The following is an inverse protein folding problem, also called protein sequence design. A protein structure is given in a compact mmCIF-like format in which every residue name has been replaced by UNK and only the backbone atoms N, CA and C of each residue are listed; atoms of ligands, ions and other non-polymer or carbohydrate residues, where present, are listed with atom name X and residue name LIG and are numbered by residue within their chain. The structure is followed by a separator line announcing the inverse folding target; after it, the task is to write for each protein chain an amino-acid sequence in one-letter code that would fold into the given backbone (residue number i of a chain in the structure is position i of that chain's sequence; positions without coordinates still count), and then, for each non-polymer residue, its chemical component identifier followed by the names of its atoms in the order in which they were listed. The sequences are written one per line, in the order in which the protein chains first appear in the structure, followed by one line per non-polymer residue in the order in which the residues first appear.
data_IF_566221616139
#
_entry.id   IF_566221616139
#
_cell.length_a   1.000
_cell.length_b   1.000
_cell.length_c   1.000
_cell.angle_alpha   90.00
_cell.angle_beta   90.00
_cell.angle_gamma   90.00
#
_symmetry.space_group_name_H-M   'P 1'
#
loop_
_entity.id
_entity.type
_entity.pdbx_description
1 polymer ?
#
# COMPACT_ATOMS: atom_id res chain seq x y z
N UNK A 1 -24.70 -30.19 5.33
CA UNK A 1 -24.31 -29.49 6.45
C UNK A 1 -23.19 -28.40 5.84
N UNK A 2 -23.09 -26.99 6.42
CA UNK A 2 -21.79 -26.15 6.55
C UNK A 2 -21.68 -25.89 4.53
N UNK A 3 -21.61 -24.69 4.20
CA UNK A 3 -21.01 -24.23 3.26
C UNK A 3 -21.91 -22.66 2.60
N UNK A 4 -21.59 -22.17 3.39
CA UNK A 4 -21.36 -20.90 4.17
C UNK A 4 -20.33 -19.88 3.16
N UNK A 5 -20.40 -18.73 3.58
CA UNK A 5 -20.17 -17.45 2.59
C UNK A 5 -19.18 -16.79 3.18
N UNK A 6 -18.61 -15.65 1.88
CA UNK A 6 -17.28 -14.93 2.03
C UNK A 6 -18.09 -13.64 1.91
N UNK A 7 -17.02 -12.10 2.58
CA UNK A 7 -17.07 -10.93 2.50
C UNK A 7 -15.64 -10.53 2.65
N UNK A 8 -15.21 -9.49 1.65
CA UNK A 8 -14.64 -8.22 1.46
C UNK A 8 -14.25 -7.47 2.75
N UNK A 9 -12.86 -7.03 1.98
CA UNK A 9 -11.96 -5.80 2.95
C UNK A 9 -12.46 -4.31 1.90
N UNK A 10 -12.11 -3.71 2.78
CA UNK A 10 -13.02 -2.32 2.45
C UNK A 10 -12.03 -0.94 2.76
N UNK A 11 -11.38 -0.59 2.09
CA UNK A 11 -10.22 0.10 2.29
C UNK A 11 -10.75 2.00 2.60
N UNK A 12 -10.99 2.68 3.31
CA UNK A 12 -11.18 3.65 3.53
C UNK A 12 -9.95 4.54 3.48
N UNK A 13 -10.48 5.82 2.85
CA UNK A 13 -8.91 6.70 2.51
C UNK A 13 -9.23 8.12 3.02
N UNK A 14 -8.45 8.12 4.28
CA UNK A 14 -8.12 10.14 4.91
C UNK A 14 -6.29 10.17 4.94
N UNK A 15 -6.01 11.16 4.00
CA UNK A 15 -4.69 11.13 3.68
C UNK A 15 -4.23 11.09 2.21
N UNK A 16 -3.20 11.30 1.63
CA UNK A 16 -2.74 11.07 0.13
C UNK A 16 -1.85 10.13 0.04
N UNK A 17 -1.77 9.55 -0.85
CA UNK A 17 -0.43 8.77 -1.65
C UNK A 17 -0.61 7.16 -0.85
N UNK A 18 -0.07 6.25 -1.69
CA UNK A 18 -0.94 5.04 -2.15
C UNK A 18 0.65 3.33 -2.64
N UNK A 19 -0.03 2.47 -2.62
CA UNK A 19 -0.67 1.43 -2.34
C UNK A 19 -0.29 -0.10 -2.68
N UNK A 20 -1.21 -1.27 -1.96
CA UNK A 20 -1.09 -2.43 -1.90
C UNK A 20 -1.45 -2.97 -2.98
N UNK A 21 -0.87 -4.92 -2.79
CA UNK A 21 -1.86 -6.16 -3.91
C UNK A 21 -1.35 -7.17 -2.47
N UNK A 22 -2.94 -8.13 -2.79
CA UNK A 22 -2.82 -9.13 -2.24
C UNK A 22 -2.66 -10.22 -2.58
N UNK A 23 -3.37 -11.39 -2.39
CA UNK A 23 -3.35 -12.88 -3.13
C UNK A 23 -4.47 -13.43 -3.51
N UNK A 24 -4.15 -14.96 -3.90
CA UNK A 24 -5.67 -15.88 -4.10
C UNK A 24 -6.62 -16.31 -5.15
N UNK A 25 -7.19 -17.44 -5.24
CA UNK A 25 -8.07 -17.82 -6.65
C UNK A 25 -9.50 -17.28 -6.02
N UNK A 26 -10.57 -17.11 -6.87
CA UNK A 26 -12.18 -16.78 -6.60
C UNK A 26 -13.03 -17.17 -6.56
N UNK A 27 -13.86 -16.42 -5.58
CA UNK A 27 -15.53 -16.64 -5.57
C UNK A 27 -16.43 -15.49 -5.60
N UNK A 28 -17.49 -15.67 -5.75
CA UNK A 28 -18.75 -14.64 -6.40
C UNK A 28 -19.43 -13.92 -5.13
N UNK A 29 -19.94 -12.69 -5.81
CA UNK A 29 -21.05 -12.09 -5.61
C UNK A 29 -21.38 -10.87 -3.85
N UNK A 30 -21.45 -9.78 -3.71
CA UNK A 30 -22.67 -8.72 -4.13
C UNK A 30 -23.38 -8.61 -2.46
N UNK A 31 -23.78 -7.35 -1.53
CA UNK A 31 -24.56 -6.57 -1.79
C UNK A 31 -24.43 -5.32 -1.06
N UNK A 32 -24.80 -4.33 -1.62
CA UNK A 32 -24.97 -2.42 -1.01
C UNK A 32 -24.96 -2.46 0.69
N UNK A 33 -24.59 -1.02 1.21
CA UNK A 33 -25.60 0.20 1.69
C UNK A 33 -24.59 1.01 2.12
N UNK A 34 -25.05 2.10 2.97
CA UNK A 34 -24.64 3.38 3.02
C UNK A 34 -23.35 4.00 3.65
N UNK A 35 -22.87 5.19 2.80
CA UNK A 35 -22.40 6.62 3.08
C UNK A 35 -22.32 7.71 4.22
N UNK A 36 -20.94 7.53 4.82
CA UNK A 36 -21.28 9.43 5.53
C UNK A 36 -20.11 9.91 5.11
N UNK A 37 -19.46 10.87 5.00
CA UNK A 37 -19.58 12.21 5.65
C UNK A 37 -19.21 13.34 4.62
N UNK A 38 -18.28 14.26 5.44
CA UNK A 38 -17.69 14.88 4.74
C UNK A 38 -16.49 15.84 5.31
N UNK A 39 -15.45 16.22 4.60
CA UNK A 39 -14.25 16.75 4.94
C UNK A 39 -12.97 16.81 4.22
N UNK A 40 -12.52 17.70 3.79
CA UNK A 40 -11.77 18.71 3.15
C UNK A 40 -10.66 17.46 3.01
N UNK A 41 -10.30 16.78 2.06
CA UNK A 41 -9.60 15.51 2.23
C UNK A 41 -9.06 14.59 0.77
N UNK A 42 -8.08 14.46 0.10
CA UNK A 42 -7.86 13.15 -0.81
C UNK A 42 -8.51 11.97 -1.56
N UNK A 43 -9.99 12.26 -1.11
CA UNK A 43 -11.04 11.31 -1.67
C UNK A 43 -11.13 10.48 -2.59
N UNK A 44 -11.05 9.42 -2.54
CA UNK A 44 -11.50 8.48 -3.54
C UNK A 44 -12.82 8.89 -4.16
N UNK A 45 -13.41 9.55 -4.49
CA UNK A 45 -14.90 10.15 -4.78
C UNK A 45 -15.81 8.89 -5.71
N UNK A 46 -16.81 9.19 -5.92
CA UNK A 46 -18.00 8.08 -6.72
C UNK A 46 -18.31 8.79 -7.59
N UNK A 47 -17.81 8.25 -9.22
CA UNK A 47 -17.23 7.42 -9.69
C UNK A 47 -16.02 7.90 -10.04
N UNK A 48 -14.82 6.97 -9.54
CA UNK A 48 -13.48 6.73 -10.16
C UNK A 48 -12.36 7.70 -9.13
N UNK A 49 -11.29 7.58 -9.83
CA UNK A 49 -10.27 8.05 -9.91
C UNK A 49 -9.74 8.85 -9.94
N UNK A 50 -9.26 10.31 -8.87
CA UNK A 50 -8.68 11.71 -8.94
C UNK A 50 -7.73 11.40 -10.46
N UNK A 51 -7.20 12.29 -11.26
CA UNK A 51 -6.26 12.28 -12.74
C UNK A 51 -5.05 12.48 -11.67
N UNK A 52 -4.69 12.67 -10.48
CA UNK A 52 -3.68 12.47 -9.57
C UNK A 52 -2.98 10.78 -9.28
N UNK A 53 -3.69 10.01 -9.97
CA UNK A 53 -3.49 8.68 -9.76
C UNK A 53 -3.29 8.02 -10.69
N UNK A 54 -2.25 7.48 -10.80
CA UNK A 54 -1.86 6.29 -11.65
C UNK A 54 -1.64 4.97 -11.82
N UNK A 55 -2.04 4.06 -12.38
CA UNK A 55 -1.54 2.60 -12.20
C UNK A 55 -0.36 2.43 -12.40
N UNK A 56 0.42 1.63 -11.69
CA UNK A 56 1.77 0.30 -12.46
C UNK A 56 1.51 -0.07 -13.52
N UNK A 57 1.37 0.00 -14.80
CA UNK A 57 1.00 -0.72 -15.75
C UNK A 57 -0.41 -0.84 -15.80
N UNK A 58 -1.09 -1.68 -16.73
CA UNK A 58 -2.73 -1.28 -17.05
C UNK A 58 -3.07 -2.11 -15.90
N UNK A 59 -4.22 -1.93 -15.24
CA UNK A 59 -4.55 -2.75 -14.02
C UNK A 59 -5.80 -3.79 -14.61
N UNK A 60 -6.09 -4.83 -13.66
CA UNK A 60 -7.02 -5.87 -14.30
C UNK A 60 -8.20 -4.66 -13.34
N UNK A 61 -9.46 -4.33 -14.17
CA UNK A 61 -10.41 -4.09 -13.72
C UNK A 61 -11.36 -4.58 -13.20
N UNK A 62 -11.15 -5.60 -13.08
CA UNK A 62 -12.22 -6.56 -12.60
C UNK A 62 -11.75 -6.65 -10.94
N UNK A 63 -10.79 -6.24 -10.51
CA UNK A 63 -9.90 -5.99 -8.77
C UNK A 63 -9.75 -5.15 -8.42
N UNK A 64 -10.62 -3.97 -8.97
CA UNK A 64 -10.75 -2.74 -8.12
C UNK A 64 -12.16 -2.01 -8.27
N UNK A 65 -12.54 -1.10 -7.40
CA UNK A 65 -13.80 -0.75 -6.97
C UNK A 65 -13.67 0.17 -6.12
N UNK A 66 -14.63 1.51 -6.51
CA UNK A 66 -15.13 2.49 -5.80
C UNK A 66 -16.21 2.87 -5.20
N UNK A 67 -16.53 4.16 -3.70
CA UNK A 67 -17.35 4.09 -3.58
C UNK A 67 -17.52 4.56 -1.78
N UNK A 68 -16.97 3.85 -0.84
CA UNK A 68 -17.04 4.13 -0.12
C UNK A 68 -14.95 3.92 0.15
N UNK A 69 -14.46 4.46 -0.63
CA UNK A 69 -12.82 4.37 -0.65
C UNK A 69 -12.95 3.65 -1.65
N UNK A 70 -11.69 3.42 -2.03
CA UNK A 70 -10.89 2.17 -3.31
C UNK A 70 -10.87 0.69 -2.46
N UNK A 71 -11.34 0.46 -3.04
CA UNK A 71 -11.63 -1.48 -2.86
C UNK A 71 -10.79 -2.59 -3.83
N UNK A 72 -9.18 -2.82 -3.34
CA UNK A 72 -8.62 -3.48 -3.85
C UNK A 72 -9.13 -4.86 -3.65
N UNK A 73 -8.87 -5.80 -4.61
CA UNK A 73 -8.75 -7.33 -4.90
C UNK A 73 -7.47 -7.75 -5.55
N UNK A 74 -6.60 -8.57 -5.22
CA UNK A 74 -5.43 -9.38 -5.69
C UNK A 74 -5.95 -9.34 -6.91
N UNK A 75 -4.69 -9.02 -7.87
CA UNK A 75 -4.79 -9.28 -9.30
C UNK A 75 -3.55 -9.80 -9.78
N UNK A 76 -2.52 -9.87 -9.21
CA UNK A 76 -1.31 -10.80 -9.63
C UNK A 76 -1.39 -12.24 -8.13
N UNK A 77 -0.58 -13.84 -8.50
CA UNK A 77 -0.41 -14.15 -7.73
C UNK A 77 0.96 -14.10 -7.44
N UNK A 78 2.04 -13.62 -7.15
CA UNK A 78 3.10 -13.31 -7.06
C UNK A 78 3.71 -12.95 -5.61
N UNK A 79 5.31 -13.00 -5.03
CA UNK A 79 5.68 -12.16 -3.81
C UNK A 79 6.45 -11.36 -4.44
N UNK A 80 7.22 -10.83 -5.62
CA UNK A 80 7.42 -9.48 -6.15
C UNK A 80 6.27 -8.66 -6.14
N UNK A 81 6.73 -7.45 -5.56
CA UNK A 81 5.95 -6.44 -6.08
C UNK A 81 6.03 -5.89 -7.53
N UNK A 82 7.49 -5.82 -8.28
CA UNK A 82 7.13 -5.18 -9.61
C UNK A 82 6.25 -5.97 -10.38
N UNK A 83 5.89 -6.97 -10.52
CA UNK A 83 5.07 -7.99 -11.02
C UNK A 83 3.59 -7.76 -10.52
N UNK A 84 3.31 -7.53 -9.12
CA UNK A 84 2.15 -6.92 -8.80
C UNK A 84 0.56 -5.87 -9.60
N UNK A 85 -0.03 -6.17 -10.46
CA UNK A 85 -0.75 -5.60 -10.92
C UNK A 85 -1.66 -5.05 -10.12
N UNK A 86 -2.38 -3.81 -9.99
CA UNK A 86 -3.67 -2.76 -9.47
C UNK A 86 -2.71 -2.25 -8.09
N UNK A 87 -0.95 -2.38 -8.31
CA UNK A 87 -0.66 -1.08 -7.40
C UNK A 87 -0.74 0.31 -8.19
N UNK A 88 -1.45 0.95 -7.35
CA UNK A 88 -1.87 2.83 -7.87
C UNK A 88 -0.57 3.40 -7.25
N UNK A 89 -0.59 4.35 -7.82
CA UNK A 89 0.61 5.64 -7.43
C UNK A 89 -0.17 7.16 -7.71
N UNK A 90 0.96 7.78 -7.12
CA UNK A 90 0.93 8.89 -6.58
C UNK A 90 2.43 9.61 -7.02
N UNK A 91 2.54 11.09 -7.42
CA UNK A 91 3.82 11.82 -7.76
C UNK A 91 4.30 12.10 -5.81
N UNK A 92 5.51 11.80 -5.63
CA UNK A 92 5.94 12.61 -4.31
C UNK A 92 5.82 13.90 -4.77
N UNK A 93 5.72 15.16 -3.93
CA UNK A 93 5.57 16.23 -3.78
C UNK A 93 7.01 16.90 -3.44
N UNK A 94 7.92 17.82 -4.06
CA UNK A 94 8.98 18.50 -3.70
C UNK A 94 8.58 19.31 -2.70
N UNK A 95 9.59 19.90 -1.76
CA UNK A 95 10.80 19.29 -1.21
C UNK A 95 10.97 18.29 -0.70
N UNK A 96 9.49 17.75 0.04
CA UNK A 96 9.48 16.51 1.32
C UNK A 96 7.99 16.27 0.95
N UNK A 97 7.44 14.97 0.88
CA UNK A 97 6.03 14.65 1.35
C UNK A 97 5.71 13.87 2.53
N UNK A 98 4.58 14.25 3.26
CA UNK A 98 4.42 13.11 4.33
C UNK A 98 3.14 12.68 3.32
N UNK A 99 3.06 11.11 3.54
CA UNK A 99 1.46 10.16 2.65
C UNK A 99 1.25 9.64 4.21
N UNK A 100 -0.04 9.33 4.14
CA UNK A 100 -1.12 8.35 4.84
C UNK A 100 -1.83 7.66 4.39
N UNK A 101 -1.88 6.36 4.49
CA UNK A 101 -3.57 5.55 3.81
C UNK A 101 -4.45 4.69 5.17
N UNK A 102 -5.62 4.87 5.19
CA UNK A 102 -5.71 3.60 6.27
C UNK A 102 -6.15 2.57 5.53
N UNK A 103 -5.80 1.42 6.07
CA UNK A 103 -5.60 0.12 5.86
C UNK A 103 -7.02 -0.67 6.51
N UNK A 104 -8.20 -1.10 5.88
CA UNK A 104 -8.96 -1.57 6.37
C UNK A 104 -8.50 -3.94 6.00
N UNK A 105 -7.53 -4.24 6.86
CA UNK A 105 -7.01 -5.66 6.51
C UNK A 105 -8.16 -6.71 7.16
N UNK A 106 -9.39 -6.60 7.51
CA UNK A 106 -10.39 -7.75 7.71
C UNK A 106 -10.30 -8.67 6.23
N UNK A 107 -10.81 -8.67 5.45
CA UNK A 107 -11.04 -9.57 4.38
C UNK A 107 -9.20 -10.16 3.93
N UNK A 108 -8.14 -9.48 4.11
CA UNK A 108 -7.17 -10.11 3.61
C UNK A 108 -7.00 -11.86 4.42
N UNK A 109 -6.44 -12.66 3.42
CA UNK A 109 -6.45 -13.88 3.61
C UNK A 109 -4.77 -14.90 3.63
N UNK A 110 -5.09 -15.95 3.66
CA UNK A 110 -3.50 -16.59 3.89
C UNK A 110 -2.99 -16.68 2.25
N UNK A 111 -1.60 -16.01 3.03
CA UNK A 111 -0.45 -15.63 1.57
C UNK A 111 -0.79 -14.09 0.97
N UNK A 112 -1.63 -13.06 1.70
CA UNK A 112 -1.92 -11.59 1.26
C UNK A 112 -1.04 -10.95 2.02
N UNK A 113 -0.83 -9.90 0.94
CA UNK A 113 0.24 -8.45 1.54
C UNK A 113 -0.61 -7.48 1.08
N UNK A 114 -0.64 -6.30 1.91
CA UNK A 114 -1.36 -5.09 1.48
C UNK A 114 -0.35 -3.98 2.20
N UNK A 115 -0.10 -2.94 1.73
CA UNK A 115 0.70 -1.45 2.69
C UNK A 115 0.60 0.03 1.95
N UNK A 116 1.57 0.64 2.18
CA UNK A 116 1.69 1.59 1.89
C UNK A 116 3.37 1.56 1.02
N UNK A 117 4.21 1.69 0.09
CA UNK A 117 5.37 1.46 -0.62
C UNK A 117 6.05 3.21 -0.94
N UNK A 118 7.31 3.08 -1.29
CA UNK A 118 8.07 3.53 -1.61
C UNK A 118 8.94 3.03 -3.04
N UNK A 119 8.08 3.98 -4.23
CA UNK A 119 7.94 2.98 -5.41
C UNK A 119 9.27 3.52 -6.31
N UNK A 120 10.01 2.39 -6.76
CA UNK A 120 11.09 2.89 -7.92
C UNK A 120 12.02 1.61 -8.25
N UNK A 121 12.85 1.42 -9.44
CA UNK A 121 13.81 0.34 -9.58
C UNK A 121 13.98 0.33 -8.32
N UNK A 122 14.40 0.69 -7.19
CA UNK A 122 14.80 0.37 -5.83
C UNK A 122 13.58 0.53 -4.75
N UNK A 123 12.87 -0.06 -4.47
CA UNK A 123 11.61 0.30 -3.26
C UNK A 123 11.72 -0.18 -1.64
N UNK A 124 11.22 0.56 -0.96
CA UNK A 124 10.52 -0.28 0.22
C UNK A 124 8.50 -0.08 0.40
N UNK A 125 8.59 -0.96 1.12
CA UNK A 125 7.25 -0.51 1.85
C UNK A 125 7.33 -0.93 3.36
N UNK A 126 5.72 -0.27 3.82
CA UNK A 126 5.18 -0.59 5.18
C UNK A 126 4.12 -1.10 4.85
N UNK A 127 3.61 -2.41 5.55
CA UNK A 127 2.42 -2.76 5.90
C UNK A 127 2.00 -4.07 6.25
N UNK A 128 1.27 -4.68 6.22
CA UNK A 128 0.44 -6.01 6.62
C UNK A 128 0.67 -7.27 5.96
N UNK A 129 1.28 -8.09 6.51
CA UNK A 129 1.61 -9.43 5.78
C UNK A 129 0.63 -10.71 6.61
N UNK A 130 -0.44 -11.26 5.74
CA UNK A 130 -0.79 -12.06 6.86
C UNK A 130 -0.20 -13.64 6.11
N UNK A 131 0.36 -14.74 6.99
CA UNK A 131 0.42 -15.83 6.78
C UNK A 131 -0.58 -16.98 7.73
N UNK A 132 -0.91 -18.05 6.66
CA UNK A 132 -2.09 -18.38 7.30
C UNK A 132 -2.95 -17.74 8.11
N UNK A 133 -3.01 -18.03 9.53
CA UNK A 133 -3.97 -16.98 10.57
C UNK A 133 -3.63 -15.58 10.69
N UNK A 134 -1.96 -15.54 11.33
CA UNK A 134 -1.38 -14.68 12.01
C UNK A 134 -1.43 -13.40 10.86
N UNK A 135 -1.65 -12.10 11.39
CA UNK A 135 -1.72 -10.71 10.65
C UNK A 135 -0.02 -10.23 11.48
N UNK A 136 0.79 -9.85 10.75
CA UNK A 136 1.72 -8.72 10.92
C UNK A 136 2.02 -7.88 10.13
N UNK A 137 2.42 -6.62 11.07
CA UNK A 137 2.73 -5.47 10.44
C UNK A 137 4.16 -5.06 10.01
N UNK A 138 4.71 -5.40 9.05
CA UNK A 138 6.47 -5.39 8.39
C UNK A 138 6.73 -4.34 7.88
N UNK A 139 8.10 -3.84 7.99
CA UNK A 139 8.68 -3.12 6.89
C UNK A 139 9.83 -3.80 6.10
N UNK A 140 9.35 -4.23 4.49
CA UNK A 140 10.68 -4.63 3.80
C UNK A 140 11.31 -3.36 3.03
N UNK A 141 12.61 -3.59 3.04
CA UNK A 141 12.96 -2.49 2.00
C UNK A 141 13.75 -3.93 1.09
N UNK A 142 15.00 -3.02 0.23
CA UNK A 142 15.69 -4.39 -0.73
C UNK A 142 15.05 -4.93 -1.96
N UNK A 143 14.14 -4.10 -2.12
CA UNK A 143 13.52 -4.63 -3.22
C UNK A 143 14.08 -3.81 -4.26
N UNK A 144 14.66 -4.49 -5.54
CA UNK A 144 15.35 -4.09 -6.52
C UNK A 144 15.09 -4.71 -7.74
N UNK A 145 15.61 -3.63 -8.94
CA UNK A 145 15.43 -4.17 -10.43
C UNK A 145 17.09 -3.82 -11.23
N UNK A 146 17.32 -4.22 -11.87
CA UNK A 146 18.44 -3.96 -12.99
C UNK A 146 18.00 -3.16 -13.72
N UNK A 147 19.58 -2.32 -14.44
CA UNK A 147 19.24 -1.44 -15.31
C UNK A 147 18.59 -2.16 -17.21
N UNK A 148 18.15 -2.74 -17.14
CA UNK A 148 17.21 -3.63 -18.33
C UNK A 148 15.49 -4.05 -17.53
N UNK A 149 15.56 -3.19 -16.02
CA UNK A 149 14.19 -3.42 -15.51
C UNK A 149 13.50 -5.12 -15.02
N UNK A 150 14.78 -5.70 -15.24
CA UNK A 150 14.38 -7.41 -14.03
C UNK A 150 14.38 -6.75 -12.60
N UNK A 151 13.41 -7.65 -12.11
CA UNK A 151 13.54 -7.67 -10.35
C UNK A 151 14.91 -8.80 -10.49
N UNK A 152 15.67 -8.11 -9.34
CA UNK A 152 17.27 -8.55 -8.96
C UNK A 152 16.70 -8.81 -7.58
N UNK A 153 15.83 -8.47 -6.46
CA UNK A 153 15.59 -8.50 -5.56
C UNK A 153 14.22 -8.48 -5.27
N UNK A 154 13.05 -9.31 -4.41
CA UNK A 154 11.74 -9.23 -4.05
C UNK A 154 11.87 -8.91 -2.99
N UNK A 155 12.77 -8.28 -2.13
CA UNK A 155 13.13 -7.75 -0.77
C UNK A 155 13.10 -8.64 0.23
N UNK A 156 14.21 -8.02 1.47
CA UNK A 156 13.99 -8.55 2.45
C UNK A 156 12.79 -7.91 3.38
N UNK A 157 12.88 -8.34 4.69
CA UNK A 157 11.44 -8.09 6.15
C UNK A 157 12.98 -6.97 6.92
N UNK A 158 12.95 -6.28 7.12
CA UNK A 158 13.90 -5.44 8.07
C UNK A 158 13.54 -5.97 9.35
N UNK A 159 12.50 -5.46 9.85
CA UNK A 159 11.38 -5.88 11.13
C UNK A 159 10.14 -6.03 10.74
N UNK A 160 9.21 -6.60 11.92
CA UNK A 160 8.05 -6.86 12.00
C UNK A 160 7.14 -7.00 13.30
N UNK A 161 6.10 -6.67 13.94
CA UNK A 161 5.11 -7.41 14.74
C UNK A 161 3.72 -8.18 14.75
N UNK A 162 3.65 -8.47 15.67
CA UNK A 162 1.98 -8.70 15.52
C UNK A 162 0.81 -8.14 15.83
N UNK A 163 -0.15 -7.90 14.88
CA UNK A 163 -1.06 -6.92 14.94
C UNK A 163 -2.52 -6.88 15.61
N UNK A 164 -3.24 -6.57 16.18
CA UNK A 164 -4.34 -7.24 16.42
C UNK A 164 -5.80 -5.92 15.62
N UNK A 165 -6.85 -6.59 15.52
CA UNK A 165 -8.15 -5.75 14.81
C UNK A 165 -7.86 -6.34 13.32
N UNK A 166 -8.45 -4.61 12.71
CA UNK A 166 -8.22 -4.55 11.54
C UNK A 166 -8.40 -3.65 10.67
N UNK A 167 -7.92 -2.89 11.23
CA UNK A 167 -7.50 -1.28 11.16
C UNK A 167 -6.57 -0.84 11.13
N UNK A 168 -5.55 -0.54 10.45
CA UNK A 168 -4.28 0.25 10.07
C UNK A 168 -3.92 1.49 9.96
N UNK A 169 -3.58 2.42 10.57
CA UNK A 169 -2.90 3.85 9.82
C UNK A 169 -1.29 3.47 9.08
N UNK A 170 -1.29 3.89 7.94
CA UNK A 170 0.51 3.31 7.61
C UNK A 170 0.51 4.88 6.98
N UNK A 171 1.75 5.20 7.50
CA UNK A 171 2.59 7.16 6.91
C UNK A 171 3.66 6.33 6.33
N UNK A 172 3.91 7.09 5.15
CA UNK A 172 5.66 7.36 5.01
C UNK A 172 5.81 8.57 4.78
N UNK A 173 6.88 9.25 4.79
CA UNK A 173 7.58 10.50 4.86
C UNK A 173 8.64 10.63 3.74
N UNK A 174 9.19 11.19 2.87
CA UNK A 174 9.91 11.23 1.54
C UNK A 174 10.68 12.59 1.71
N UNK A 175 11.83 12.42 1.80
CA UNK A 175 12.80 13.56 1.58
C UNK A 175 13.15 13.59 0.03
N UNK A 176 13.12 14.69 -0.73
CA UNK A 176 13.13 14.43 -2.43
C UNK A 176 13.95 15.71 -3.15
N UNK A 177 14.62 15.99 -1.59
CA UNK A 177 15.48 17.10 -2.19
C UNK A 177 16.65 16.78 -3.59
N UNK A 178 17.03 17.74 -4.19
CA UNK A 178 18.43 17.13 -4.89
C UNK A 178 19.18 17.49 -4.28
N UNK A 179 20.54 16.40 -4.20
CA UNK A 179 21.04 16.18 -3.32
C UNK A 179 21.53 14.76 -3.67
N UNK A 180 22.68 14.46 -2.14
CA UNK A 180 22.98 13.03 -1.47
C UNK A 180 21.71 13.12 -0.39
N UNK A 181 21.81 12.06 0.32
CA UNK A 181 21.08 11.81 1.96
C UNK A 181 19.23 11.78 1.76
N UNK A 182 19.09 11.39 0.09
CA UNK A 182 17.62 11.21 0.28
C UNK A 182 17.22 10.40 1.77
N UNK A 183 16.00 10.47 2.07
CA UNK A 183 15.38 9.43 3.09
C UNK A 183 14.22 9.37 2.81
N UNK A 184 13.61 8.23 3.13
CA UNK A 184 12.24 7.44 3.22
C UNK A 184 12.18 7.11 4.54
N UNK A 185 11.17 7.19 5.59
CA UNK A 185 10.86 6.98 6.65
C UNK A 185 9.15 6.57 6.35
N UNK A 186 9.30 4.87 7.72
CA UNK A 186 7.91 4.39 7.79
C UNK A 186 7.21 4.35 8.75
N UNK A 187 6.15 5.33 9.34
CA UNK A 187 5.37 5.17 10.59
C UNK A 187 4.16 4.54 10.49
N UNK A 188 3.23 3.54 12.00
CA UNK A 188 1.89 3.29 11.97
C UNK A 188 1.44 3.92 12.71
N UNK A 189 -0.04 3.68 12.92
CA UNK A 189 -1.03 4.13 14.19
C UNK A 189 -2.25 3.31 13.91
N UNK A 190 -2.21 2.90 15.04
CA UNK A 190 -3.44 2.48 15.84
C UNK A 190 -4.59 2.89 15.80
N UNK A 191 -4.68 3.97 16.47
CA UNK A 191 -5.86 5.19 16.68
C UNK A 191 -6.17 6.06 15.79
N UNK A 192 -4.98 6.16 14.89
CA UNK A 192 -5.33 7.11 14.14
C UNK A 192 -4.45 8.92 14.15
N UNK A 193 -4.03 8.68 15.55
CA UNK A 193 -3.56 9.95 15.65
C UNK A 193 -1.92 10.22 16.39
N UNK A 194 -1.67 8.83 17.03
CA UNK A 194 -0.43 8.77 17.27
C UNK A 194 0.49 7.91 16.64
N UNK A 195 1.69 8.39 15.80
CA UNK A 195 2.54 7.83 14.77
C UNK A 195 3.28 7.22 15.51
N UNK A 196 3.96 5.86 15.61
CA UNK A 196 5.36 5.07 15.89
C UNK A 196 6.25 4.53 14.68
N UNK A 197 7.40 4.52 14.56
CA UNK A 197 8.22 3.82 14.10
C UNK A 197 8.28 2.78 14.43
N UNK A 198 8.57 1.47 13.06
CA UNK A 198 7.98 -0.01 13.52
C UNK A 198 9.57 -0.01 13.75
N UNK A 199 10.25 0.00 14.94
CA UNK A 199 11.22 -0.36 15.79
C UNK A 199 12.54 0.90 14.88
N UNK A 200 13.61 0.47 15.45
CA UNK A 200 14.62 1.44 14.78
C UNK A 200 15.36 1.67 13.65
N UNK A 201 13.77 1.37 12.68
CA UNK A 201 14.20 1.64 11.24
C UNK A 201 14.98 2.20 10.68
N UNK A 202 16.34 2.18 10.40
CA UNK A 202 17.33 3.09 9.64
C UNK A 202 16.57 3.83 8.16
N UNK A 203 17.17 5.25 8.18
CA UNK A 203 16.43 5.69 6.83
C UNK A 203 17.09 4.95 6.09
N UNK A 204 15.58 5.04 5.01
CA UNK A 204 15.57 4.52 3.59
C UNK A 204 16.43 5.59 2.47
N UNK A 205 17.75 4.67 2.24
CA UNK A 205 18.28 5.83 1.50
C UNK A 205 17.80 6.23 -0.11
N UNK A 206 16.93 6.67 -0.60
CA UNK A 206 16.21 6.70 -1.53
C UNK A 206 17.39 7.25 -2.81
N UNK A 207 18.83 6.49 -3.10
CA UNK A 207 19.61 6.43 -3.67
C UNK A 207 19.28 6.60 -5.41
N UNK A 208 18.34 6.12 -5.58
CA UNK A 208 17.51 6.17 -7.39
C UNK A 208 16.67 7.44 -7.69
N UNK A 209 16.37 7.90 -6.77
CA UNK A 209 15.43 9.27 -6.67
C UNK A 209 15.99 10.40 -7.54
N UNK A 210 16.25 10.36 -8.45
CA UNK A 210 16.80 11.12 -9.65
C UNK A 210 15.70 12.28 -9.38
N UNK A 211 15.68 14.00 -8.81
CA UNK A 211 14.86 14.85 -8.98
C UNK A 211 14.75 15.02 -10.69
N UNK A 212 13.51 15.08 -11.11
CA UNK A 212 13.11 15.39 -12.18
C UNK A 212 13.77 16.63 -12.85
N UNK A 213 14.34 16.62 -14.12
CA UNK A 213 14.83 17.51 -14.62
C UNK A 213 13.63 18.63 -15.12
N UNK A 214 13.59 19.91 -14.60
CA UNK A 214 13.02 20.66 -15.40
C UNK A 214 14.04 20.97 -16.67
#
# INVERSE_FOLDING_TARGET
MNCWNSRESTTLFEGEKQVLDAKRRPARNERRFHRHGRGGTGAVTSPGLAPRWEWNHNPDNTKWSTGNGLRLQTATVTDDLYAARNTLTHRIQGPASTATVILDHQGMRDGDRAGLALLRDSSAWIGIKRDGTAKRLVVTSDLTMDSNWNTTSTGREVVSTSIHGNRIWLRATADIRPGTGREGHFSYSTDGTNFALLGAAAPLLLSGLKAGKE
#
